data_IF_514363229154
#
_entry.id   IF_514363229154
#
_cell.length_a   1.000
_cell.length_b   1.000
_cell.length_c   1.000
_cell.angle_alpha   90.00
_cell.angle_beta   90.00
_cell.angle_gamma   90.00
#
_symmetry.space_group_name_H-M   'P 1'
#
loop_
_entity.id
_entity.type
_entity.pdbx_description
1 polymer ?
#
# COMPACT_ATOMS: atom_id res chain seq x y z
N UNK A 1 8.41 -37.10 -12.38
CA UNK A 1 8.08 -35.47 -13.17
C UNK A 1 9.59 -35.09 -12.43
N UNK A 2 10.40 -34.12 -13.42
CA UNK A 2 11.98 -32.82 -13.27
C UNK A 2 10.55 -32.15 -12.30
N UNK A 3 11.85 -31.82 -11.48
CA UNK A 3 11.06 -30.75 -10.68
C UNK A 3 11.06 -29.27 -11.43
N UNK A 4 10.16 -28.71 -11.81
CA UNK A 4 9.51 -27.45 -12.07
C UNK A 4 10.22 -25.98 -11.76
N UNK A 5 11.39 -25.27 -12.39
CA UNK A 5 12.45 -24.25 -11.93
C UNK A 5 11.20 -23.33 -10.63
N UNK A 6 12.02 -22.59 -10.11
CA UNK A 6 11.24 -21.86 -9.09
C UNK A 6 11.11 -20.82 -10.25
N UNK A 7 11.92 -20.61 -11.21
CA UNK A 7 11.91 -19.30 -12.03
C UNK A 7 10.21 -19.58 -12.73
N UNK A 8 10.23 -20.48 -13.70
CA UNK A 8 8.98 -21.47 -14.12
C UNK A 8 7.55 -21.12 -13.37
N UNK A 9 7.96 -21.45 -12.29
CA UNK A 9 6.89 -21.40 -11.20
C UNK A 9 5.74 -19.93 -10.86
N UNK A 10 7.06 -19.10 -11.09
CA UNK A 10 6.72 -17.96 -10.71
C UNK A 10 6.05 -16.95 -11.98
N UNK A 11 6.55 -17.44 -12.81
CA UNK A 11 6.03 -17.05 -14.81
C UNK A 11 4.41 -17.56 -14.70
N UNK A 12 4.53 -18.95 -14.44
CA UNK A 12 3.27 -19.13 -14.59
C UNK A 12 2.16 -19.03 -14.09
N UNK A 13 2.63 -18.63 -12.60
CA UNK A 13 1.88 -17.56 -11.79
C UNK A 13 1.17 -16.23 -11.69
N UNK A 14 2.42 -15.53 -12.46
CA UNK A 14 2.23 -14.17 -13.25
C UNK A 14 1.27 -14.26 -14.23
N UNK A 15 1.74 -15.23 -15.11
CA UNK A 15 0.30 -15.14 -16.74
C UNK A 15 -0.89 -15.43 -16.13
N UNK A 16 -1.07 -16.71 -14.95
CA UNK A 16 -2.31 -16.91 -14.74
C UNK A 16 -2.73 -15.44 -14.18
N UNK A 17 -2.71 -14.87 -13.01
CA UNK A 17 -2.95 -13.98 -12.05
C UNK A 17 -2.93 -12.73 -13.23
N UNK A 18 -2.57 -11.69 -14.71
CA UNK A 18 -2.65 -11.20 -15.21
C UNK A 18 -3.97 -11.71 -15.91
N UNK A 19 -4.28 -12.78 -16.69
CA UNK A 19 -5.77 -13.19 -17.02
C UNK A 19 -6.38 -12.96 -16.00
N UNK A 20 -6.69 -13.68 -14.49
CA UNK A 20 -7.51 -13.18 -13.73
C UNK A 20 -7.87 -11.66 -13.39
N UNK A 21 -6.94 -11.06 -13.43
CA UNK A 21 -7.12 -9.96 -13.27
C UNK A 21 -7.26 -8.55 -14.68
N UNK A 22 -7.82 -9.03 -15.63
CA UNK A 22 -7.99 -8.24 -17.06
C UNK A 22 -9.99 -8.70 -16.65
N UNK A 23 -10.55 -9.37 -15.40
CA UNK A 23 -11.48 -9.73 -15.45
C UNK A 23 -12.37 -8.35 -14.46
N UNK A 24 -11.17 -7.84 -13.78
CA UNK A 24 -11.34 -6.68 -13.02
C UNK A 24 -10.69 -5.26 -13.57
N UNK A 25 -10.42 -5.09 -14.83
CA UNK A 25 -10.11 -4.07 -15.56
C UNK A 25 -8.96 -3.69 -15.21
N UNK A 26 -8.02 -4.84 -14.22
CA UNK A 26 -6.92 -3.74 -13.64
C UNK A 26 -5.64 -3.85 -15.16
N UNK A 27 -4.98 -3.12 -14.58
CA UNK A 27 -3.61 -3.03 -15.78
C UNK A 27 -2.52 -3.64 -14.90
N UNK A 28 -1.76 -4.69 -15.46
CA UNK A 28 -0.63 -4.62 -15.36
C UNK A 28 0.87 -4.27 -15.57
N UNK A 29 1.31 -3.70 -14.16
CA UNK A 29 2.93 -3.12 -14.57
C UNK A 29 3.94 -3.85 -13.57
N UNK A 30 4.32 -4.30 -14.99
CA UNK A 30 5.57 -5.55 -15.15
C UNK A 30 6.50 -4.69 -13.77
N UNK A 31 7.16 -4.03 -13.88
CA UNK A 31 8.30 -3.09 -13.85
C UNK A 31 8.19 -3.64 -12.16
N UNK A 32 6.88 -3.30 -10.95
CA UNK A 32 6.78 -3.52 -10.16
C UNK A 32 5.90 -4.97 -9.63
N UNK A 33 5.73 -5.69 -10.73
CA UNK A 33 4.57 -6.95 -10.45
C UNK A 33 3.38 -6.03 -9.80
N UNK A 34 2.33 -5.43 -10.35
CA UNK A 34 1.63 -4.57 -10.02
C UNK A 34 0.51 -4.66 -10.96
N UNK A 35 -0.63 -4.95 -10.13
CA UNK A 35 -2.07 -4.64 -10.81
C UNK A 35 -2.80 -3.67 -10.07
N UNK A 36 -3.18 -2.72 -10.90
CA UNK A 36 -3.73 -1.33 -11.27
C UNK A 36 -5.36 -1.07 -11.42
N UNK A 37 -6.55 -1.09 -11.02
CA UNK A 37 -7.58 -0.78 -11.23
C UNK A 37 -7.71 0.83 -10.76
N UNK A 38 -8.15 1.82 -12.00
CA UNK A 38 -8.60 3.17 -12.13
C UNK A 38 -9.97 2.95 -11.81
N UNK A 39 -10.49 4.06 -11.15
CA UNK A 39 -12.05 4.17 -11.09
C UNK A 39 -11.71 5.94 -10.13
N UNK A 40 -12.44 6.72 -11.27
CA UNK A 40 -12.85 8.09 -10.50
C UNK A 40 -11.61 8.69 -10.01
N UNK A 41 -10.83 8.75 -10.67
CA UNK A 41 -9.32 9.79 -9.81
C UNK A 41 -8.58 9.09 -8.53
N UNK A 42 -8.95 7.21 -8.45
CA UNK A 42 -8.91 6.52 -7.23
C UNK A 42 -8.25 5.37 -7.82
N UNK A 43 -6.60 5.25 -7.81
CA UNK A 43 -5.98 4.10 -8.35
C UNK A 43 -6.31 2.74 -7.23
N UNK A 44 -6.99 1.69 -7.47
CA UNK A 44 -6.72 1.05 -6.44
C UNK A 44 -5.74 -0.21 -6.94
N UNK A 45 -4.28 -0.64 -5.74
CA UNK A 45 -3.28 -1.32 -6.52
C UNK A 45 -2.89 -2.33 -5.78
N UNK A 46 -3.20 -3.86 -5.97
CA UNK A 46 -2.64 -5.09 -6.02
C UNK A 46 -1.22 -5.02 -5.91
N UNK A 47 0.00 -5.15 -5.36
CA UNK A 47 1.49 -5.35 -5.65
C UNK A 47 1.66 -6.73 -5.21
N UNK A 48 2.46 -7.87 -5.75
CA UNK A 48 2.98 -8.87 -5.82
C UNK A 48 4.76 -8.82 -5.37
N UNK A 49 4.70 -9.04 -4.29
CA UNK A 49 6.28 -8.86 -3.75
C UNK A 49 6.96 -10.36 -3.51
N UNK A 50 7.77 -10.63 -4.63
CA UNK A 50 8.51 -12.40 -4.91
C UNK A 50 9.67 -11.60 -4.15
N UNK A 51 10.05 -12.92 -3.03
CA UNK A 51 11.49 -13.10 -2.26
C UNK A 51 12.50 -13.89 -2.67
N UNK A 52 13.02 -14.24 -3.34
CA UNK A 52 14.19 -15.34 -3.79
C UNK A 52 14.50 -15.50 -2.58
N UNK A 53 14.62 -16.71 -1.79
CA UNK A 53 15.78 -16.85 -1.12
C UNK A 53 16.06 -18.51 -0.88
N UNK A 54 16.75 -18.52 -2.72
CA UNK A 54 17.50 -19.46 -3.48
C UNK A 54 16.98 -20.76 -3.15
N UNK A 55 16.13 -21.51 -1.86
CA UNK A 55 15.65 -22.97 -1.87
C UNK A 55 14.02 -22.49 -2.21
N UNK A 56 13.56 -21.53 -2.35
CA UNK A 56 12.17 -20.94 -1.84
C UNK A 56 11.69 -19.17 -3.01
N UNK A 57 10.78 -19.81 -2.92
CA UNK A 57 9.94 -18.30 -3.82
C UNK A 57 8.48 -17.89 -2.28
N UNK A 58 9.29 -16.53 -1.15
CA UNK A 58 7.78 -16.34 -0.62
C UNK A 58 7.64 -15.20 -1.30
N UNK A 59 5.66 -15.01 -1.34
CA UNK A 59 4.88 -14.21 -2.18
C UNK A 59 4.44 -13.70 -1.13
N UNK A 60 4.50 -11.83 -0.80
CA UNK A 60 3.66 -11.61 -0.27
C UNK A 60 2.64 -10.45 -1.28
N UNK A 61 1.58 -10.36 -0.90
CA UNK A 61 0.53 -9.32 -1.60
C UNK A 61 0.58 -8.48 -0.43
N UNK A 62 -0.08 -7.14 -1.46
CA UNK A 62 0.07 -5.57 -0.46
C UNK A 62 -1.48 -4.91 -1.53
N UNK A 63 -2.03 -4.64 -0.85
CA UNK A 63 -3.19 -3.81 -1.11
C UNK A 63 -2.89 -2.32 -0.83
N UNK A 64 -3.00 -1.43 -2.15
CA UNK A 64 -2.93 0.20 -2.23
C UNK A 64 -4.10 0.89 -2.25
N UNK A 65 -4.73 1.88 -1.94
CA UNK A 65 -5.30 3.04 -2.61
C UNK A 65 -4.72 4.46 -2.76
N UNK A 66 -4.79 4.78 -3.87
CA UNK A 66 -4.33 6.14 -4.12
C UNK A 66 -5.05 7.09 -5.26
N UNK A 67 -4.88 8.71 -4.60
CA UNK A 67 -5.60 9.56 -5.71
C UNK A 67 -4.52 9.98 -6.78
N UNK A 68 -5.12 9.78 -7.74
CA UNK A 68 -3.48 10.11 -8.82
C UNK A 68 -3.22 11.65 -9.06
N UNK A 69 -4.19 12.75 -8.68
CA UNK A 69 -3.86 13.75 -8.56
C UNK A 69 -2.71 14.15 -7.25
N UNK A 70 -2.87 13.67 -5.94
CA UNK A 70 -2.05 13.57 -5.10
C UNK A 70 -0.47 13.15 -5.16
N UNK A 71 -0.76 11.72 -5.62
CA UNK A 71 0.23 11.31 -5.90
C UNK A 71 1.02 11.95 -6.59
N UNK A 72 0.91 12.97 -8.34
CA UNK A 72 1.29 13.82 -8.94
C UNK A 72 2.03 15.10 -8.21
N UNK A 73 1.24 15.56 -7.26
CA UNK A 73 1.63 16.83 -6.40
C UNK A 73 2.60 16.53 -5.17
N UNK A 74 2.32 14.95 -4.17
CA UNK A 74 3.28 14.44 -3.50
C UNK A 74 4.96 14.34 -4.53
N UNK A 75 4.60 14.15 -6.12
CA UNK A 75 5.95 13.62 -6.65
C UNK A 75 6.98 14.43 -7.29
N UNK A 76 6.27 15.72 -7.65
CA UNK A 76 6.76 17.11 -7.60
C UNK A 76 6.96 17.79 -6.37
N UNK A 77 6.45 17.80 -5.17
CA UNK A 77 7.18 17.92 -4.07
C UNK A 77 8.38 17.34 -3.49
N UNK A 78 7.81 16.09 -2.90
CA UNK A 78 9.24 14.97 -2.80
C UNK A 78 9.93 14.85 -3.93
N UNK A 79 11.26 15.49 -4.15
CA UNK A 79 12.07 15.32 -5.05
C UNK A 79 12.71 14.23 -5.22
N UNK A 80 12.18 12.77 -5.30
CA UNK A 80 12.25 11.80 -5.13
C UNK A 80 11.57 10.66 -5.75
N UNK A 81 12.57 9.80 -6.14
CA UNK A 81 12.16 8.17 -6.98
C UNK A 81 11.75 7.30 -5.59
N UNK A 82 12.55 7.14 -4.44
CA UNK A 82 12.49 6.44 -3.56
C UNK A 82 12.01 6.72 -2.61
N UNK A 83 10.72 7.18 -2.52
CA UNK A 83 9.85 7.50 -1.23
C UNK A 83 8.86 6.41 -2.03
N UNK A 84 8.37 5.63 -0.83
CA UNK A 84 7.60 4.28 -1.54
C UNK A 84 6.21 4.73 -1.95
N UNK A 85 5.97 4.45 -3.62
CA UNK A 85 4.66 4.88 -3.78
C UNK A 85 3.36 4.96 -3.46
N UNK A 86 3.24 4.41 -1.94
CA UNK A 86 2.35 3.75 -1.74
C UNK A 86 1.91 3.77 0.06
N UNK A 87 0.77 4.34 0.36
CA UNK A 87 0.68 3.92 1.77
C UNK A 87 -0.49 4.41 1.76
N UNK A 88 -1.86 3.79 1.61
CA UNK A 88 -3.18 3.81 2.20
C UNK A 88 -3.25 2.26 1.97
N UNK A 89 -2.75 1.35 2.47
CA UNK A 89 -2.52 -0.20 2.53
C UNK A 89 -1.26 -0.46 2.72
N UNK A 90 -1.82 -1.73 3.04
CA UNK A 90 -0.29 -2.70 3.65
C UNK A 90 -0.42 -4.02 3.17
N UNK A 91 0.42 -4.62 3.91
CA UNK A 91 0.13 -6.53 3.36
C UNK A 91 -1.10 -7.07 4.09
N UNK A 92 -1.63 -8.30 3.06
CA UNK A 92 -3.45 -8.52 3.21
C UNK A 92 -3.34 -9.19 4.58
N UNK A 93 -2.49 -9.83 5.04
CA UNK A 93 -2.05 -10.38 6.83
C UNK A 93 -2.76 -9.09 7.44
N UNK A 94 -2.17 -8.48 7.98
CA UNK A 94 -2.59 -6.80 8.48
C UNK A 94 -3.89 -6.37 8.19
N UNK A 95 -3.87 -6.60 6.67
CA UNK A 95 -5.34 -5.76 6.45
C UNK A 95 -6.63 -7.37 7.26
N UNK A 96 -6.37 -8.32 7.03
CA UNK A 96 -6.96 -9.69 7.71
C UNK A 96 -7.14 -9.27 8.74
N UNK A 97 -6.03 -8.98 10.24
CA UNK A 97 -6.36 -8.79 11.73
C UNK A 97 -6.90 -7.27 11.57
N UNK A 98 -6.29 -6.18 11.40
CA UNK A 98 -7.02 -5.39 11.43
C UNK A 98 -9.00 -5.35 11.07
N UNK A 99 -9.20 -6.22 10.30
CA UNK A 99 -10.71 -6.44 9.90
C UNK A 99 -11.28 -7.56 10.51
N UNK A 100 -10.50 -8.40 11.31
CA UNK A 100 -11.07 -9.73 12.19
C UNK A 100 -11.12 -10.65 10.32
N UNK A 101 -10.85 -10.57 9.68
CA UNK A 101 -10.96 -11.45 8.49
C UNK A 101 -10.07 -12.93 9.03
N UNK A 102 -10.21 -14.08 8.90
CA UNK A 102 -9.83 -15.03 9.31
C UNK A 102 -9.04 -15.76 7.98
N UNK A 103 -7.89 -15.62 7.58
CA UNK A 103 -7.03 -16.27 6.78
C UNK A 103 -6.63 -17.77 7.12
N UNK A 104 -6.68 -18.58 5.85
CA UNK A 104 -6.94 -20.17 5.87
C UNK A 104 -5.39 -20.46 6.30
N UNK A 105 -4.57 -19.73 6.69
CA UNK A 105 -2.51 -19.99 6.71
C UNK A 105 -2.15 -19.27 8.05
N UNK A 106 -1.61 -20.17 8.54
CA UNK A 106 -0.46 -19.08 9.78
C UNK A 106 0.25 -18.40 9.73
N UNK A 107 1.18 -18.47 8.30
CA UNK A 107 1.61 -17.84 7.50
C UNK A 107 1.50 -16.03 6.61
N UNK A 108 2.60 -15.31 7.05
CA UNK A 108 2.09 -14.01 6.38
C UNK A 108 2.77 -13.90 4.93
N UNK A 109 3.71 -15.30 4.34
CA UNK A 109 4.10 -15.25 3.00
C UNK A 109 3.69 -16.57 2.53
N UNK A 110 3.20 -16.86 1.46
CA UNK A 110 2.85 -17.74 0.76
C UNK A 110 4.58 -18.37 -0.07
N UNK A 111 4.81 -19.44 0.76
CA UNK A 111 6.29 -20.38 0.24
C UNK A 111 5.95 -21.20 -1.08
N UNK A 112 6.72 -20.75 -2.09
CA UNK A 112 6.46 -22.05 -2.80
C UNK A 112 7.66 -22.47 -3.21
N UNK A 113 7.92 -23.71 -3.31
CA UNK A 113 8.89 -24.49 -3.58
C UNK A 113 9.32 -25.69 -4.66
N UNK A 114 10.23 -25.74 -5.05
CA UNK A 114 9.97 -27.15 -6.25
C UNK A 114 9.27 -28.16 -6.37
N UNK A 115 8.28 -28.38 -4.73
CA UNK A 115 7.68 -29.55 -4.80
C UNK A 115 5.92 -29.04 -5.00
N UNK A 116 6.22 -27.36 -4.29
CA UNK A 116 4.62 -26.79 -4.58
C UNK A 116 4.33 -27.23 -6.04
N UNK A 117 3.02 -27.32 -5.84
CA UNK A 117 1.60 -27.39 -6.80
C UNK A 117 1.28 -26.27 -7.08
N UNK A 118 2.08 -25.53 -7.80
CA UNK A 118 1.69 -23.97 -8.35
C UNK A 118 0.36 -23.64 -8.78
N UNK A 119 -0.53 -24.53 -9.49
CA UNK A 119 -1.94 -24.47 -9.53
C UNK A 119 -2.84 -23.82 -7.95
N UNK A 120 -2.44 -25.08 -7.10
CA UNK A 120 -2.81 -24.66 -5.31
C UNK A 120 -2.55 -22.97 -4.92
N UNK A 121 -1.29 -23.09 -4.87
CA UNK A 121 -1.22 -21.73 -4.61
C UNK A 121 -2.31 -20.45 -5.65
N UNK A 122 -2.34 -20.63 -7.09
CA UNK A 122 -3.15 -19.61 -7.66
C UNK A 122 -4.18 -19.42 -7.20
N UNK A 123 -5.08 -20.23 -7.27
CA UNK A 123 -6.42 -20.73 -6.69
C UNK A 123 -6.55 -20.49 -5.43
N UNK A 124 -5.42 -20.88 -4.05
CA UNK A 124 -5.76 -19.83 -2.96
C UNK A 124 -5.57 -18.21 -3.18
N UNK A 125 -4.94 -18.14 -4.01
CA UNK A 125 -4.27 -16.37 -4.48
C UNK A 125 -5.62 -15.80 -5.02
N UNK A 126 -6.25 -16.25 -6.01
CA UNK A 126 -7.77 -15.97 -6.04
C UNK A 126 -8.72 -15.96 -5.45
N UNK A 127 -8.88 -16.97 -4.98
CA UNK A 127 -10.03 -16.92 -3.25
C UNK A 127 -9.52 -16.00 -2.57
N UNK A 128 -8.07 -15.98 -2.08
CA UNK A 128 -8.02 -14.82 -1.07
C UNK A 128 -8.46 -13.12 -2.13
N UNK A 129 -8.05 -13.02 -3.73
CA UNK A 129 -8.16 -11.76 -3.94
C UNK A 129 -9.22 -11.57 -3.76
N UNK A 130 -10.19 -12.41 -3.86
CA UNK A 130 -12.24 -12.41 -4.23
C UNK A 130 -12.83 -11.94 -2.78
N UNK A 131 -12.25 -12.65 -2.06
CA UNK A 131 -12.79 -12.46 -0.64
C UNK A 131 -12.39 -11.75 0.45
N UNK A 132 -10.90 -10.87 0.02
CA UNK A 132 -10.69 -10.17 1.04
C UNK A 132 -9.93 -8.88 0.26
N UNK A 133 -9.27 -9.06 -1.00
CA UNK A 133 -8.66 -7.84 -1.67
C UNK A 133 -10.18 -7.11 -2.40
N UNK A 134 -10.92 -7.66 -2.95
CA UNK A 134 -12.12 -6.85 -3.45
C UNK A 134 -12.87 -6.41 -2.36
N UNK A 135 -13.29 -6.61 -1.34
CA UNK A 135 -14.10 -6.43 -0.28
C UNK A 135 -13.36 -4.88 0.17
N UNK A 136 -11.77 -5.17 0.54
CA UNK A 136 -11.42 -3.82 0.90
C UNK A 136 -11.47 -3.14 -0.14
N UNK A 137 -11.24 -3.38 -1.14
CA UNK A 137 -11.46 -2.04 -2.39
C UNK A 137 -12.79 -1.41 -2.55
N UNK A 138 -13.64 -2.02 -2.04
CA UNK A 138 -14.58 -1.77 -2.09
C UNK A 138 -15.33 -0.78 -0.88
N UNK A 139 -14.93 -1.26 0.69
CA UNK A 139 -14.66 -0.49 1.54
C UNK A 139 -14.39 0.63 1.63
N UNK A 140 -13.25 0.90 0.95
CA UNK A 140 -12.60 1.86 0.95
C UNK A 140 -12.72 2.98 -0.42
N UNK A 141 -13.47 3.83 -0.98
CA UNK A 141 -13.79 4.51 -2.16
C UNK A 141 -12.35 5.58 -2.44
N UNK A 142 -11.86 6.12 -1.32
CA UNK A 142 -10.81 6.98 -0.82
C UNK A 142 -9.44 6.71 -0.32
N UNK A 143 -8.28 7.44 -0.45
CA UNK A 143 -7.33 7.06 0.64
C UNK A 143 -7.89 8.15 1.87
N UNK A 144 -8.69 8.72 1.53
CA UNK A 144 -9.19 10.20 3.08
C UNK A 144 -9.96 8.58 3.89
N UNK A 145 -11.31 8.19 3.19
CA UNK A 145 -11.63 7.02 4.46
C UNK A 145 -10.71 6.29 5.13
N UNK A 146 -9.50 5.27 4.24
CA UNK A 146 -9.05 4.25 4.58
C UNK A 146 -7.78 5.18 5.66
N UNK A 147 -7.54 6.64 5.37
CA UNK A 147 -6.21 7.23 6.34
C UNK A 147 -7.43 7.44 7.75
N UNK A 148 -8.94 7.65 7.69
CA UNK A 148 -9.46 7.92 9.04
C UNK A 148 -9.66 6.95 9.86
N UNK A 149 -9.91 5.56 8.99
CA UNK A 149 -10.00 4.22 10.15
C UNK A 149 -8.37 4.10 10.16
N UNK A 150 -7.34 3.79 9.46
CA UNK A 150 -6.04 3.98 10.10
C UNK A 150 -5.18 5.04 10.95
N UNK A 151 -5.80 6.55 11.00
CA UNK A 151 -5.17 7.39 11.87
C UNK A 151 -6.17 7.94 12.83
N UNK A 152 -7.62 6.93 13.04
CA UNK A 152 -8.17 7.70 14.76
C UNK A 152 -7.32 7.67 15.88
N UNK A 153 -6.96 8.68 16.00
CA UNK A 153 -6.10 9.43 17.19
C UNK A 153 -6.42 8.64 18.13
N UNK A 154 -7.81 8.06 18.43
CA UNK A 154 -8.09 7.44 19.72
C UNK A 154 -7.81 5.70 19.70
N UNK A 155 -7.42 5.53 18.51
CA UNK A 155 -7.11 3.80 18.46
C UNK A 155 -5.42 4.22 17.77
N UNK A 156 -4.69 4.80 18.63
CA UNK A 156 -3.42 5.07 18.50
C UNK A 156 -2.76 4.02 19.50
N UNK A 157 -3.21 2.60 19.19
CA UNK A 157 -2.01 1.59 19.84
C UNK A 157 -1.65 1.44 17.99
N UNK A 158 -0.51 0.81 17.93
CA UNK A 158 0.19 0.80 16.17
C UNK A 158 0.31 -0.91 16.23
N UNK A 159 -0.04 -1.66 15.12
CA UNK A 159 -0.18 -1.21 14.00
C UNK A 159 -1.15 -1.78 13.09
N UNK A 160 -2.05 -1.31 12.08
CA UNK A 160 -2.41 -1.88 11.24
C UNK A 160 -2.20 -1.23 9.59
N UNK A 161 -1.45 -2.14 8.72
CA UNK A 161 -0.93 -1.13 7.61
C UNK A 161 0.26 -0.66 7.34
N UNK A 162 1.77 -1.18 7.12
CA UNK A 162 3.03 -0.97 7.60
C UNK A 162 3.66 0.31 6.63
N UNK A 163 2.80 1.65 7.40
CA UNK A 163 3.19 2.88 6.96
C UNK A 163 4.15 3.36 8.52
N UNK A 164 5.75 3.85 7.39
CA UNK A 164 6.49 4.72 8.96
C UNK A 164 5.23 5.24 9.27
N UNK A 165 5.72 5.81 10.67
CA UNK A 165 5.19 6.88 11.25
C UNK A 165 5.12 8.27 10.17
N UNK A 166 6.63 8.34 9.79
CA UNK A 166 6.31 9.33 9.23
C UNK A 166 5.86 9.98 7.62
N UNK A 167 5.83 8.60 6.67
CA UNK A 167 4.77 8.67 5.84
C UNK A 167 3.59 8.73 6.06
N UNK A 168 2.94 8.71 7.28
CA UNK A 168 1.36 8.62 7.74
C UNK A 168 1.23 10.25 8.00
N UNK A 169 1.45 11.41 8.60
CA UNK A 169 2.10 12.35 8.57
C UNK A 169 2.27 13.12 7.61
N UNK A 170 3.02 12.72 6.59
CA UNK A 170 3.05 13.45 5.34
C UNK A 170 2.74 13.83 4.37
N UNK A 171 1.48 12.33 4.40
CA UNK A 171 0.70 12.41 3.21
C UNK A 171 -1.11 12.63 3.70
N UNK A 172 -1.10 12.54 5.32
CA UNK A 172 -2.06 13.28 5.95
C UNK A 172 -2.66 14.49 5.60
N UNK A 173 -1.40 15.60 5.92
CA UNK A 173 -1.31 16.89 5.71
C UNK A 173 -2.05 17.10 4.75
N UNK A 174 -1.29 16.87 3.70
CA UNK A 174 -1.73 16.97 2.23
C UNK A 174 -2.82 16.48 1.59
N UNK A 175 -3.10 15.04 2.11
CA UNK A 175 -4.72 14.73 2.01
C UNK A 175 -5.74 15.85 2.21
N UNK A 176 -5.71 16.19 3.94
CA UNK A 176 -6.73 16.65 4.61
C UNK A 176 -6.53 18.19 3.93
N UNK A 177 -5.62 18.98 3.94
CA UNK A 177 -5.74 19.79 2.57
C UNK A 177 -6.37 20.03 1.47
N UNK A 178 -6.36 18.89 0.37
CA UNK A 178 -6.74 18.41 -0.88
C UNK A 178 -8.19 18.26 -0.46
N UNK A 179 -8.61 17.89 0.43
CA UNK A 179 -9.88 17.25 0.70
C UNK A 179 -10.76 18.33 1.54
N UNK A 180 -10.08 19.46 1.32
CA UNK A 180 -11.42 20.77 1.91
C UNK A 180 -11.58 20.37 3.59
N UNK A 181 -11.11 19.93 4.13
CA UNK A 181 -11.09 19.39 5.91
C UNK A 181 -10.73 20.98 6.54
N UNK A 182 -11.55 21.02 8.00
CA UNK A 182 -11.33 21.78 8.85
C UNK A 182 -9.82 21.86 9.07
N UNK A 183 -9.50 23.79 9.23
CA UNK A 183 -8.02 23.99 9.51
C UNK A 183 -7.29 22.85 10.66
N UNK A 184 -8.29 22.81 11.80
CA UNK A 184 -7.75 22.06 12.92
C UNK A 184 -6.76 20.96 13.03
N UNK A 185 -7.98 19.83 12.05
CA UNK A 185 -6.80 18.33 11.58
C UNK A 185 -5.73 18.67 11.19
N UNK A 186 -5.39 19.68 9.88
CA UNK A 186 -4.31 20.13 9.25
C UNK A 186 -3.63 20.60 10.60
N UNK A 187 -3.43 21.27 11.71
CA UNK A 187 -2.60 21.99 12.06
C UNK A 187 -2.44 20.68 13.36
N UNK A 188 -2.82 20.06 13.75
CA UNK A 188 -2.62 19.03 14.76
C UNK A 188 -1.60 17.92 13.91
N UNK A 189 -2.05 17.22 12.28
CA UNK A 189 -0.77 17.03 12.19
C UNK A 189 0.36 17.26 11.66
N UNK A 190 0.55 18.70 11.29
CA UNK A 190 1.14 19.07 11.93
C UNK A 190 2.08 19.44 12.79
N UNK A 191 1.75 19.49 13.99
CA UNK A 191 2.14 19.54 15.33
C UNK A 191 2.82 17.94 15.61
N UNK A 192 2.16 16.88 15.42
CA UNK A 192 2.80 15.96 15.14
C UNK A 192 4.15 15.37 14.12
N UNK A 193 4.21 15.99 13.21
CA UNK A 193 5.41 16.22 12.25
C UNK A 193 6.40 16.60 12.95
N UNK A 194 5.99 18.19 13.43
CA UNK A 194 6.79 18.32 14.36
C UNK A 194 7.73 17.87 15.73
N UNK A 195 7.15 17.49 16.17
CA UNK A 195 7.46 16.03 17.33
C UNK A 195 8.34 15.15 16.57
N UNK A 196 8.11 14.70 15.42
CA UNK A 196 8.87 13.44 14.99
C UNK A 196 9.90 14.25 14.00
N UNK A 197 10.11 14.92 13.52
CA UNK A 197 11.19 15.64 12.81
C UNK A 197 12.50 15.81 14.07
N UNK A 198 11.97 16.74 14.77
CA UNK A 198 13.03 16.51 16.39
C UNK A 198 13.39 15.73 16.13
N UNK A 199 12.83 14.37 16.30
CA UNK A 199 13.60 13.18 16.98
C UNK A 199 14.34 12.63 16.10
N UNK A 200 14.06 12.68 14.32
CA UNK A 200 14.31 11.96 13.26
C UNK A 200 15.91 12.28 13.34
N UNK A 201 16.57 11.19 12.76
CA UNK A 201 18.44 11.14 12.58
C UNK A 201 18.23 11.26 11.42
N UNK A 202 17.27 11.24 10.48
CA UNK A 202 17.11 10.56 9.24
C UNK A 202 17.27 12.08 8.12
N UNK A 203 18.10 12.50 7.91
CA UNK A 203 18.11 13.72 7.57
C UNK A 203 17.32 14.21 5.86
N UNK A 204 17.31 12.96 4.98
CA UNK A 204 16.70 13.18 3.84
C UNK A 204 15.03 13.14 3.95
N UNK A 205 14.48 12.38 5.37
CA UNK A 205 12.76 12.57 5.63
C UNK A 205 13.06 13.39 6.33
N UNK A 206 13.64 14.40 6.67
CA UNK A 206 13.74 15.41 7.43
C UNK A 206 13.38 17.27 6.47
N UNK A 207 14.37 16.62 4.88
CA UNK A 207 13.89 17.58 4.11
C UNK A 207 12.51 17.22 3.58
N UNK A 208 12.42 16.35 3.16
CA UNK A 208 10.88 16.03 2.66
C UNK A 208 10.06 16.36 3.34
N UNK A 209 10.03 16.25 4.67
CA UNK A 209 9.40 16.44 5.70
C UNK A 209 9.23 18.26 5.90
N UNK A 210 10.30 18.80 5.69
CA UNK A 210 10.33 20.45 5.67
C UNK A 210 9.51 20.81 3.86
N UNK A 211 9.72 20.28 3.41
CA UNK A 211 9.00 21.21 1.86
C UNK A 211 7.80 20.80 1.91
N UNK A 212 7.04 19.57 2.05
CA UNK A 212 5.66 19.61 1.98
C UNK A 212 5.07 20.49 3.50
N UNK A 213 5.44 20.74 4.96
CA UNK A 213 5.31 21.72 5.74
C UNK A 213 5.51 22.85 5.36
N UNK A 214 6.35 23.22 4.61
CA UNK A 214 6.29 24.71 3.88
C UNK A 214 4.86 24.84 2.25
N UNK A 215 5.18 24.16 1.86
CA UNK A 215 3.71 24.22 1.04
C UNK A 215 2.22 24.33 1.34
N UNK A 216 2.64 23.38 2.95
CA UNK A 216 0.95 23.48 3.71
C UNK A 216 0.96 24.81 4.22
N UNK A 217 1.66 25.22 5.22
CA UNK A 217 1.58 26.69 5.93
C UNK A 217 1.21 27.67 4.70
N UNK A 218 2.10 27.77 3.53
CA UNK A 218 1.68 28.93 2.53
C UNK A 218 0.52 28.50 2.01
N UNK A 219 0.27 27.51 1.89
CA UNK A 219 -1.44 27.13 1.17
C UNK A 219 -2.93 27.36 2.56
N UNK A 220 -2.16 27.86 3.61
CA UNK A 220 -2.70 27.95 4.62
C UNK A 220 -3.28 29.44 4.95
N UNK A 221 -2.29 29.93 4.71
CA UNK A 221 -1.63 31.69 4.60
C UNK A 221 -2.46 32.40 3.23
N UNK A 222 -2.75 32.06 2.27
CA UNK A 222 -3.31 32.16 1.38
C UNK A 222 -4.51 31.87 0.67
#
# INVERSE_FOLDING_TARGET
>A
MKPVSLSSKKELMLNELIEFMKHYNAKYKKSKCEFEIFENEVSKICMLNFINRGSHLALRTFLYICIDGINKEFKKLAKNTVCPPYIYGGEITEICEHFNIKIGREYTEQIITSDTRINDIITEWKNDFIKICIPFFDKYSSPSELNKEINDINQLKLPPLALSTSNRILKGSLLLKLSSQPKYYVEQTMALYNEISINSKNKKLLDDFNVIKEYVENSINN
#
